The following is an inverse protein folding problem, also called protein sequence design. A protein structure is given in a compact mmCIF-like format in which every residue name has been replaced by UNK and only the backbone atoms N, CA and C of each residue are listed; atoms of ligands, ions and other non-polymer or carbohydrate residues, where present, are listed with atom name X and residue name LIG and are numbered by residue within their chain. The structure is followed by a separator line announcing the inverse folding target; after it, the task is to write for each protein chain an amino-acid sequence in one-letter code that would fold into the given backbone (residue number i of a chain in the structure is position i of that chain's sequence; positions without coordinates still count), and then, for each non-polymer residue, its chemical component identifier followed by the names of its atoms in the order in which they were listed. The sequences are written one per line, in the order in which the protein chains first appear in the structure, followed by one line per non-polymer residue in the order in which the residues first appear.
data_IF_605924909504
#
_entry.id   IF_605924909504
#
_cell.length_a   1.000
_cell.length_b   1.000
_cell.length_c   1.000
_cell.angle_alpha   90.00
_cell.angle_beta   90.00
_cell.angle_gamma   90.00
#
_symmetry.space_group_name_H-M   'P 1'
#
loop_
_entity.id
_entity.type
_entity.pdbx_description
1 polymer ?
#
# COMPACT_ATOMS: atom_id res chain seq x y z
N UNK A 1 -13.24 19.50 -7.24
CA UNK A 1 -11.87 19.29 -6.47
C UNK A 1 -11.79 19.94 -5.37
N UNK A 2 -11.62 20.98 -5.76
CA UNK A 2 -11.46 22.40 -4.84
C UNK A 2 -12.39 21.97 -3.49
N UNK A 3 -13.57 22.25 -3.51
CA UNK A 3 -14.60 22.19 -2.58
C UNK A 3 -14.24 20.66 -1.37
N UNK A 4 -14.24 19.93 -2.53
CA UNK A 4 -14.26 18.35 -1.46
C UNK A 4 -12.81 18.70 -0.51
N UNK A 5 -11.83 19.45 -0.81
CA UNK A 5 -10.43 19.69 -0.24
C UNK A 5 -10.76 20.69 1.26
N UNK A 6 -11.34 21.50 1.12
CA UNK A 6 -11.74 22.31 1.87
C UNK A 6 -12.70 21.44 2.95
N UNK A 7 -13.91 20.70 2.81
CA UNK A 7 -14.37 20.28 3.77
C UNK A 7 -13.63 19.52 4.53
N UNK A 8 -12.76 18.57 4.16
CA UNK A 8 -11.86 18.18 4.92
C UNK A 8 -10.93 18.81 5.84
N UNK A 9 -10.37 19.85 5.25
CA UNK A 9 -9.95 20.47 6.19
C UNK A 9 -10.20 21.14 7.27
N UNK A 10 -11.83 21.68 6.86
CA UNK A 10 -12.52 22.51 8.39
C UNK A 10 -12.65 21.13 9.48
N UNK A 11 -12.97 19.86 8.83
CA UNK A 11 -13.15 18.54 9.73
C UNK A 11 -11.86 18.36 10.80
N UNK A 12 -10.72 18.80 10.23
CA UNK A 12 -9.50 18.06 10.65
C UNK A 12 -9.06 19.20 11.84
N UNK A 13 -9.72 20.63 11.73
CA UNK A 13 -9.49 21.86 12.74
C UNK A 13 -10.41 21.56 13.68
N UNK A 14 -11.78 20.88 13.60
CA UNK A 14 -12.28 20.39 14.55
C UNK A 14 -12.45 19.31 15.11
N UNK A 15 -11.15 18.67 14.87
CA UNK A 15 -10.68 17.38 16.15
C UNK A 15 -9.49 17.84 16.93
N UNK A 16 -8.28 19.01 16.40
CA UNK A 16 -7.26 19.37 16.92
C UNK A 16 -7.58 20.39 18.22
N UNK A 17 -8.32 20.95 18.41
CA UNK A 17 -8.47 21.92 19.39
C UNK A 17 -10.10 21.82 20.04
N UNK A 18 -10.08 20.77 21.24
CA UNK A 18 -11.30 20.93 21.75
C UNK A 18 -11.37 21.97 22.68
N UNK A 19 -11.96 23.01 23.04
CA UNK A 19 -12.26 24.06 24.22
C UNK A 19 -12.35 23.66 25.59
N UNK A 20 -11.23 23.72 26.04
CA UNK A 20 -11.20 23.24 27.99
C UNK A 20 -13.11 24.36 28.45
N UNK A 21 -13.82 23.59 28.81
CA UNK A 21 -14.73 23.62 30.11
C UNK A 21 -14.88 23.08 31.47
N UNK A 22 -15.44 23.58 32.41
CA UNK A 22 -14.82 22.76 33.77
C UNK A 22 -14.59 21.33 34.16
N UNK A 23 -13.98 21.38 34.92
CA UNK A 23 -14.08 20.35 35.29
C UNK A 23 -14.76 19.56 36.45
N UNK A 24 -15.61 19.29 36.49
CA UNK A 24 -16.70 18.38 37.64
C UNK A 24 -15.80 16.53 37.70
N UNK A 25 -15.59 16.23 38.80
CA UNK A 25 -14.86 15.02 39.06
C UNK A 25 -15.81 14.27 39.06
N UNK A 26 -15.47 12.95 38.40
CA UNK A 26 -16.07 12.16 37.82
C UNK A 26 -15.03 10.57 37.99
N UNK A 27 -14.70 10.20 38.28
CA UNK A 27 -14.27 8.73 38.69
C UNK A 27 -14.06 7.95 36.85
N UNK A 28 -13.08 8.09 36.25
CA UNK A 28 -12.78 7.94 35.18
C UNK A 28 -13.12 5.63 35.40
N UNK A 29 -13.93 5.09 35.44
CA UNK A 29 -13.80 4.15 34.83
C UNK A 29 -13.38 4.04 33.10
N UNK A 30 -11.83 3.29 33.33
CA UNK A 30 -10.80 3.06 32.27
C UNK A 30 -11.53 1.84 31.48
N UNK A 31 -12.39 2.44 30.54
CA UNK A 31 -12.36 1.48 29.50
C UNK A 31 -11.22 0.60 29.17
N UNK A 32 -11.47 -0.49 29.66
CA UNK A 32 -10.39 -1.67 28.95
C UNK A 32 -11.28 -1.97 27.64
N UNK A 33 -10.65 -2.02 26.41
CA UNK A 33 -10.58 -2.07 25.56
C UNK A 33 -10.02 -3.38 25.53
N UNK A 34 -11.22 -4.41 25.42
CA UNK A 34 -10.48 -5.56 25.35
C UNK A 34 -9.46 -5.98 24.13
N UNK A 35 -8.54 -6.36 24.42
CA UNK A 35 -7.54 -6.70 23.25
C UNK A 35 -7.66 -6.93 22.15
N UNK A 36 -8.59 -6.91 21.34
CA UNK A 36 -8.54 -6.77 19.95
C UNK A 36 -9.05 -5.66 19.18
N UNK A 37 -7.89 -4.50 18.50
CA UNK A 37 -8.85 -3.25 17.97
C UNK A 37 -9.31 -4.08 16.85
N UNK A 38 -10.40 -3.72 16.85
CA UNK A 38 -11.54 -4.26 15.41
C UNK A 38 -11.23 -3.13 14.29
N UNK A 39 -9.78 -2.39 14.09
CA UNK A 39 -9.23 -1.40 12.98
C UNK A 39 -9.56 -2.41 11.56
N UNK A 40 -9.66 -1.97 10.48
CA UNK A 40 -9.75 -2.56 9.04
C UNK A 40 -8.05 -2.87 8.76
N UNK A 41 -8.29 -4.55 8.20
CA UNK A 41 -6.90 -5.20 8.05
C UNK A 41 -6.17 -4.79 7.33
N UNK A 42 -6.32 -3.84 5.99
CA UNK A 42 -5.80 -3.18 4.97
C UNK A 42 -4.75 -2.02 6.00
N UNK A 43 -5.04 -1.71 7.09
CA UNK A 43 -4.33 -0.27 8.25
C UNK A 43 -2.78 -1.50 8.58
N UNK A 44 -1.66 -0.78 8.70
CA UNK A 44 -1.00 -0.91 9.54
C UNK A 44 -0.35 -0.03 10.57
N UNK A 45 0.11 -0.36 11.90
CA UNK A 45 -0.29 0.64 12.91
C UNK A 45 -1.34 1.56 12.92
N UNK A 46 -2.65 0.91 13.53
CA UNK A 46 -3.70 1.70 13.15
C UNK A 46 -3.89 1.28 14.54
N UNK A 47 -3.49 0.56 15.61
CA UNK A 47 -3.78 0.05 16.60
C UNK A 47 -3.10 -0.23 17.71
N UNK A 48 -2.71 0.63 18.71
CA UNK A 48 -2.21 -0.23 19.62
C UNK A 48 -2.28 -0.96 20.72
N UNK A 49 -1.93 -2.01 21.05
CA UNK A 49 -1.79 -3.68 22.06
C UNK A 49 -1.73 -2.77 23.24
N UNK A 50 -2.38 -3.27 24.42
CA UNK A 50 -2.57 -2.59 25.72
C UNK A 50 -1.88 -3.16 26.35
N UNK A 51 -1.43 -4.51 26.33
CA UNK A 51 -0.55 -5.18 26.72
C UNK A 51 -0.41 -6.69 26.38
N UNK A 52 1.03 -7.13 26.73
CA UNK A 52 1.28 -8.51 26.02
C UNK A 52 1.95 -8.04 24.76
N UNK A 53 2.38 -9.23 23.77
CA UNK A 53 2.50 -9.62 22.66
C UNK A 53 1.39 -10.17 21.42
N UNK A 54 1.52 -9.67 20.59
CA UNK A 54 0.29 -9.78 19.08
C UNK A 54 0.92 -10.36 18.49
N UNK A 55 0.70 -11.38 17.52
CA UNK A 55 1.02 -11.69 15.85
C UNK A 55 0.39 -11.87 15.06
N UNK A 56 0.68 -10.99 14.24
CA UNK A 56 -0.96 -11.48 12.61
C UNK A 56 0.07 -11.93 11.67
N UNK A 57 -0.34 -12.61 10.84
CA UNK A 57 -0.46 -12.89 9.11
C UNK A 57 -0.91 -12.03 8.34
N UNK A 58 -0.83 -11.23 7.49
CA UNK A 58 -1.81 -10.54 6.27
C UNK A 58 -1.38 -11.08 4.60
N UNK A 59 -2.24 -11.01 4.60
CA UNK A 59 -2.11 -11.85 2.70
C UNK A 59 -3.16 -10.94 1.90
N UNK A 60 -2.16 -10.24 0.92
CA UNK A 60 -2.74 -9.46 -0.09
C UNK A 60 -2.40 -9.92 -1.42
N UNK A 61 -3.45 -9.90 -2.09
CA UNK A 61 -4.09 -9.80 -3.49
C UNK A 61 -3.84 -9.04 -4.44
N UNK A 62 -3.25 -8.56 -4.94
CA UNK A 62 -3.99 -7.45 -6.10
C UNK A 62 -3.63 -7.98 -7.25
N UNK A 63 -4.69 -7.67 -8.20
CA UNK A 63 -5.14 -7.66 -9.73
C UNK A 63 -4.85 -6.56 -10.85
N UNK A 64 -4.15 -6.25 -11.39
CA UNK A 64 -3.76 -5.09 -12.27
C UNK A 64 -4.26 -5.53 -13.83
N UNK A 65 -5.38 -4.84 -14.11
CA UNK A 65 -5.63 -5.30 -15.72
C UNK A 65 -5.51 -4.14 -16.57
N UNK A 66 -5.44 -4.23 -18.27
CA UNK A 66 -5.35 -3.04 -19.16
C UNK A 66 -4.37 -1.93 -18.17
N UNK A 67 -4.39 -0.44 -19.26
CA UNK A 67 -3.11 0.37 -18.91
C UNK A 67 -4.11 1.66 -19.31
N UNK A 68 -3.38 2.46 -18.54
CA UNK A 68 -3.94 3.72 -18.39
C UNK A 68 -3.17 4.87 -18.80
N UNK A 69 -3.14 6.21 -19.26
CA UNK A 69 -2.25 7.16 -19.79
C UNK A 69 -3.14 8.39 -18.73
N UNK A 70 -2.00 8.67 -17.80
CA UNK A 70 -2.63 10.07 -17.09
C UNK A 70 -4.13 9.58 -16.82
N UNK A 71 -4.90 8.53 -16.01
CA UNK A 71 -5.57 8.55 -15.55
C UNK A 71 -6.69 8.30 -16.62
N UNK A 72 -6.82 7.99 -17.72
CA UNK A 72 -7.54 7.22 -18.88
C UNK A 72 -6.82 6.21 -19.39
N UNK A 73 -7.75 5.06 -19.99
CA UNK A 73 -7.97 3.73 -20.58
C UNK A 73 -7.06 3.93 -21.49
N UNK A 74 -6.24 3.46 -22.26
CA UNK A 74 -5.80 3.18 -23.56
C UNK A 74 -5.29 2.01 -24.37
N UNK A 75 -5.45 2.27 -25.64
CA UNK A 75 -5.02 0.66 -26.00
C UNK A 75 -3.30 0.25 -25.90
N UNK A 76 -3.63 -0.93 -26.47
CA UNK A 76 -2.56 -1.89 -26.89
C UNK A 76 -1.30 -0.50 -27.92
N UNK A 77 -2.06 -0.63 -29.00
CA UNK A 77 -1.32 0.15 -30.17
C UNK A 77 -1.41 1.44 -30.18
N UNK A 78 -2.29 2.05 -29.34
CA UNK A 78 -1.70 3.62 -28.81
C UNK A 78 0.08 3.41 -28.01
N UNK A 79 -0.17 2.51 -26.80
CA UNK A 79 1.14 2.06 -26.28
C UNK A 79 2.41 2.25 -27.25
N UNK A 80 2.09 1.77 -28.07
CA UNK A 80 3.14 1.33 -29.26
C UNK A 80 3.36 2.53 -30.42
N UNK A 81 3.06 3.41 -29.76
CA UNK A 81 3.16 4.72 -30.76
C UNK A 81 3.91 5.90 -29.71
N UNK A 82 3.74 5.09 -28.09
CA UNK A 82 4.62 6.01 -27.56
C UNK A 82 6.25 6.20 -27.85
N UNK A 83 7.31 6.80 -27.95
CA UNK A 83 8.70 7.00 -27.70
C UNK A 83 9.35 5.85 -26.36
N UNK A 84 10.05 5.33 -27.09
CA UNK A 84 11.03 4.18 -26.17
C UNK A 84 11.94 5.34 -25.31
N UNK A 85 11.66 5.89 -23.80
CA UNK A 85 12.40 6.91 -23.61
C UNK A 85 14.37 6.47 -23.45
N UNK A 86 14.19 4.78 -23.10
CA UNK A 86 15.74 4.51 -22.52
C UNK A 86 16.80 3.88 -23.66
N UNK A 87 15.93 4.12 -25.01
CA UNK A 87 16.69 3.30 -26.04
C UNK A 87 16.16 4.15 -27.43
N UNK A 88 17.01 4.79 -28.52
CA UNK A 88 16.45 4.76 -29.71
C UNK A 88 16.58 3.48 -30.52
N UNK A 89 16.45 1.80 -30.04
CA UNK A 89 16.29 0.63 -30.57
C UNK A 89 15.91 -0.07 -29.74
N UNK A 90 14.19 -0.23 -29.93
CA UNK A 90 13.55 0.12 -30.73
C UNK A 90 13.05 1.45 -30.43
N UNK A 91 12.86 2.63 -31.56
CA UNK A 91 12.58 4.15 -31.20
C UNK A 91 11.23 4.12 -30.41
N UNK A 92 10.37 3.49 -30.39
CA UNK A 92 9.08 2.96 -29.56
C UNK A 92 8.99 1.93 -28.89
N UNK A 93 8.08 1.89 -27.96
CA UNK A 93 7.54 0.77 -26.73
C UNK A 93 7.13 -0.57 -28.01
N UNK A 94 7.56 -1.49 -27.85
CA UNK A 94 7.24 -2.61 -28.20
C UNK A 94 6.79 -4.03 -27.25
N UNK A 95 6.91 -4.13 -26.29
CA UNK A 95 6.34 -4.60 -25.43
C UNK A 95 5.19 -4.20 -24.60
N UNK A 96 3.90 -4.67 -24.45
CA UNK A 96 2.55 -4.31 -23.37
C UNK A 96 2.28 -5.00 -22.62
N UNK A 97 2.67 -4.55 -21.15
CA UNK A 97 1.88 -5.42 -20.13
C UNK A 97 0.36 -5.41 -20.60
N UNK A 98 0.02 -7.30 -20.49
CA UNK A 98 -1.78 -6.93 -20.01
C UNK A 98 -2.27 -7.19 -19.22
N UNK A 99 -1.34 -8.24 -18.02
CA UNK A 99 -2.19 -8.39 -16.63
C UNK A 99 -0.88 -8.95 -15.84
N UNK A 100 -0.99 -8.06 -14.84
CA UNK A 100 0.09 -8.13 -13.27
C UNK A 100 -0.81 -8.68 -12.15
N UNK A 101 -0.40 -9.73 -11.44
CA UNK A 101 -0.52 -10.44 -10.14
C UNK A 101 0.16 -10.06 -9.20
N UNK A 102 0.13 -9.21 -8.29
CA UNK A 102 0.90 -9.41 -6.77
C UNK A 102 0.30 -9.82 -5.69
N UNK A 103 0.61 -10.55 -4.90
CA UNK A 103 0.79 -11.27 -3.68
C UNK A 103 1.81 -10.73 -2.56
N UNK A 104 0.90 -10.11 -1.67
CA UNK A 104 2.15 -9.98 -0.68
C UNK A 104 1.93 -10.72 0.55
N UNK A 105 2.58 -11.29 1.62
CA UNK A 105 2.49 -11.94 2.89
C UNK A 105 3.16 -10.85 3.61
N UNK A 106 2.47 -10.62 4.62
CA UNK A 106 3.60 -9.53 5.57
C UNK A 106 3.11 -10.11 7.10
N UNK A 107 4.31 -10.80 7.59
CA UNK A 107 4.08 -10.98 8.83
C UNK A 107 4.57 -10.12 10.03
N UNK A 108 4.00 -9.75 11.15
CA UNK A 108 3.96 -9.00 12.09
C UNK A 108 4.13 -8.87 13.49
N UNK A 109 5.13 -8.23 14.28
CA UNK A 109 4.20 -8.75 15.85
C UNK A 109 4.37 -7.52 16.45
N UNK A 110 3.78 -7.11 17.29
CA UNK A 110 3.77 -5.98 18.07
C UNK A 110 3.84 -6.56 20.04
N UNK A 111 4.72 -5.58 20.21
CA UNK A 111 4.83 -6.18 22.06
C UNK A 111 4.60 -4.94 22.79
N UNK A 112 3.86 -4.93 23.38
CA UNK A 112 3.54 -3.63 24.48
C UNK A 112 4.38 -3.59 25.80
N UNK A 113 5.28 -2.59 25.38
CA UNK A 113 6.32 -2.52 26.71
C UNK A 113 5.67 -1.48 27.55
N UNK A 114 5.07 -0.68 27.70
CA UNK A 114 3.96 -0.03 28.58
C UNK A 114 2.38 0.41 27.91
N UNK A 115 1.68 0.74 28.49
CA UNK A 115 0.32 1.11 28.33
C UNK A 115 0.42 2.17 26.79
N UNK A 116 1.73 3.41 27.04
CA UNK A 116 1.77 4.48 26.13
C UNK A 116 2.73 3.92 25.13
N UNK A 117 3.47 2.72 25.02
CA UNK A 117 4.34 2.26 24.03
C UNK A 117 4.74 0.47 23.47
N UNK A 118 4.48 0.86 22.13
CA UNK A 118 4.61 -0.16 21.53
C UNK A 118 5.89 -0.57 20.51
N UNK A 119 6.20 -2.12 20.57
CA UNK A 119 7.36 -1.84 19.78
C UNK A 119 6.85 -3.13 18.60
N UNK A 120 7.42 -2.89 16.97
CA UNK A 120 6.42 -3.50 16.32
C UNK A 120 7.61 -3.69 15.27
N UNK A 121 7.63 -5.04 14.57
CA UNK A 121 7.95 -5.33 14.00
C UNK A 121 7.17 -6.10 12.36
N UNK A 122 7.77 -6.51 11.51
CA UNK A 122 7.39 -6.85 9.83
C UNK A 122 8.06 -7.02 9.34
N UNK A 123 7.96 -8.31 8.58
CA UNK A 123 8.62 -8.73 6.72
C UNK A 123 7.51 -8.89 6.21
N UNK A 124 7.94 -8.46 4.91
CA UNK A 124 7.16 -8.47 3.92
C UNK A 124 7.77 -9.06 2.64
N UNK A 125 7.20 -10.83 2.18
CA UNK A 125 7.46 -11.21 1.09
C UNK A 125 6.50 -11.30 0.00
N UNK A 126 7.03 -10.61 -0.79
CA UNK A 126 6.33 -10.84 -2.47
C UNK A 126 6.59 -11.35 -3.58
N UNK A 127 5.42 -11.59 -4.18
CA UNK A 127 5.52 -12.57 -5.69
C UNK A 127 4.64 -11.54 -6.61
N UNK A 128 5.38 -11.84 -7.55
CA UNK A 128 4.64 -10.77 -8.73
C UNK A 128 4.62 -11.49 -9.99
N UNK A 129 3.83 -11.70 -10.91
CA UNK A 129 3.36 -12.49 -12.39
C UNK A 129 3.01 -11.01 -13.19
N UNK A 130 3.32 -11.19 -14.01
CA UNK A 130 3.33 -10.48 -15.66
C UNK A 130 3.25 -10.91 -16.93
N UNK A 131 1.84 -10.84 -17.38
CA UNK A 131 2.00 -11.29 -19.00
C UNK A 131 1.76 -9.95 -19.82
N UNK A 132 2.92 -10.40 -20.92
CA UNK A 132 3.24 -9.03 -21.84
C UNK A 132 2.80 -9.78 -23.23
N UNK A 133 2.88 -8.93 -23.67
CA UNK A 133 2.55 -9.08 -25.50
C UNK A 133 4.09 -8.55 -26.12
N UNK A 134 4.64 -9.28 -27.08
CA UNK A 134 5.65 -8.48 -28.02
C UNK A 134 4.93 -8.12 -29.29
N UNK A 135 5.21 -7.16 -29.81
CA UNK A 135 5.15 -6.74 -31.24
C UNK A 135 6.72 -6.01 -32.11
N UNK A 136 6.59 -6.65 -33.53
CA UNK A 136 7.63 -6.14 -34.53
C UNK A 136 8.03 -4.41 -33.65
N UNK A 137 8.88 -4.05 -33.81
CA UNK A 137 9.33 -2.94 -34.04
C UNK A 137 9.14 -1.81 -34.98
N UNK A 138 8.86 -2.42 -36.21
CA UNK A 138 8.25 -1.65 -37.44
C UNK A 138 7.55 -1.36 -37.89
N UNK A 139 7.13 -1.00 -39.05
CA UNK A 139 5.92 -0.56 -39.64
C UNK A 139 4.79 -1.10 -39.04
N UNK A 140 4.41 -2.16 -39.36
CA UNK A 140 2.84 -2.93 -38.94
C UNK A 140 2.86 -3.57 -37.74
N UNK A 141 3.95 -3.26 -36.79
CA UNK A 141 3.83 -3.25 -35.65
C UNK A 141 3.22 -5.47 -35.44
N UNK A 142 3.27 -5.86 -35.80
CA UNK A 142 2.95 -7.40 -35.50
C UNK A 142 2.78 -7.35 -34.61
N UNK A 143 2.05 -8.65 -34.09
CA UNK A 143 1.93 -9.45 -32.66
C UNK A 143 3.35 -10.42 -32.88
N UNK A 144 4.17 -10.73 -32.05
CA UNK A 144 5.18 -11.47 -32.30
C UNK A 144 4.48 -13.06 -30.96
N UNK A 145 4.04 -12.66 -30.01
CA UNK A 145 3.14 -13.59 -28.95
C UNK A 145 3.29 -13.18 -27.47
N UNK A 146 2.93 -13.62 -26.69
CA UNK A 146 2.29 -13.17 -25.54
C UNK A 146 3.95 -14.18 -24.47
N UNK A 147 4.37 -13.61 -23.68
CA UNK A 147 5.13 -14.39 -22.39
C UNK A 147 4.74 -13.89 -21.00
N UNK A 148 5.10 -14.76 -19.79
CA UNK A 148 4.84 -14.42 -18.80
C UNK A 148 6.51 -14.40 -18.08
N UNK A 149 6.44 -13.53 -17.43
CA UNK A 149 8.09 -12.70 -16.24
C UNK A 149 7.25 -13.21 -14.69
N UNK A 150 7.88 -13.88 -13.86
CA UNK A 150 8.38 -13.92 -12.52
C UNK A 150 9.01 -13.45 -11.64
N UNK A 151 8.74 -13.25 -10.46
CA UNK A 151 9.59 -12.72 -9.11
C UNK A 151 9.16 -13.07 -7.81
N UNK A 152 9.96 -13.68 -7.07
CA UNK A 152 8.95 -13.55 -5.99
C UNK A 152 10.75 -13.76 -4.43
N UNK A 153 10.39 -12.73 -3.69
CA UNK A 153 11.40 -12.69 -2.59
C UNK A 153 10.84 -12.32 -1.14
N UNK A 154 11.64 -12.03 -0.66
CA UNK A 154 11.23 -11.44 0.99
C UNK A 154 11.83 -9.75 0.43
N UNK A 155 10.67 -9.06 0.13
CA UNK A 155 10.63 -7.88 -0.12
C UNK A 155 11.67 -6.75 0.72
N UNK A 156 10.58 -6.48 2.27
CA UNK A 156 11.18 -5.38 3.00
C UNK A 156 11.40 -6.16 4.84
N UNK A 157 11.90 -5.77 5.10
CA UNK A 157 11.88 -5.72 6.73
C UNK A 157 11.58 -4.86 7.61
N UNK A 158 10.84 -4.24 8.66
CA UNK A 158 10.79 -3.14 9.33
C UNK A 158 10.78 -3.22 10.68
N UNK A 159 11.28 -2.01 11.37
CA UNK A 159 11.38 -2.34 13.29
C UNK A 159 10.71 -0.71 13.25
N UNK A 160 10.08 -0.64 14.52
CA UNK A 160 9.63 0.66 14.55
C UNK A 160 8.66 0.82 15.97
N UNK A 161 8.28 1.74 16.16
CA UNK A 161 7.02 1.62 17.30
C UNK A 161 6.09 2.68 17.46
N UNK A 162 5.02 2.80 18.08
CA UNK A 162 3.95 3.52 18.35
C UNK A 162 4.12 4.00 19.72
N UNK A 163 3.49 4.67 19.84
CA UNK A 163 3.92 6.43 20.86
C UNK A 163 2.25 6.27 20.95
N UNK A 164 1.84 6.23 22.42
CA UNK A 164 0.24 7.25 22.69
C UNK A 164 0.42 8.46 23.42
N UNK A 165 -0.24 9.33 22.28
CA UNK A 165 -0.28 10.84 22.73
C UNK A 165 -1.42 11.16 23.45
N UNK A 166 -2.33 10.89 22.74
CA UNK A 166 -3.36 11.23 23.88
C UNK A 166 -4.72 10.06 23.84
N UNK A 167 -5.48 10.21 25.50
CA UNK A 167 -6.39 8.65 25.56
C UNK A 167 -7.21 9.69 26.16
N UNK A 168 -8.43 10.51 25.48
CA UNK A 168 -9.46 10.85 26.67
C UNK A 168 -10.52 10.94 25.77
N UNK A 169 -11.63 11.25 26.32
CA UNK A 169 -13.11 11.23 26.17
C UNK A 169 -13.25 10.38 24.69
N UNK A 170 -13.40 9.28 25.19
CA UNK A 170 -13.38 7.69 24.32
C UNK A 170 -12.64 7.95 22.53
N UNK A 171 -11.27 8.95 22.79
CA UNK A 171 -10.41 9.33 21.67
C UNK A 171 -9.19 8.96 22.03
N UNK A 172 -8.49 7.86 21.54
CA UNK A 172 -7.30 7.53 21.29
C UNK A 172 -6.13 8.04 20.43
N UNK A 173 -5.48 8.87 20.39
CA UNK A 173 -4.59 9.68 19.40
C UNK A 173 -3.13 8.80 19.10
N UNK A 174 -2.71 8.00 18.90
CA UNK A 174 -1.13 7.69 19.02
C UNK A 174 -0.21 8.17 17.59
N UNK A 175 0.99 8.36 18.04
CA UNK A 175 2.34 8.63 16.76
C UNK A 175 2.68 7.32 16.38
N UNK A 176 3.25 6.61 15.26
CA UNK A 176 3.60 5.71 15.06
C UNK A 176 5.26 6.15 14.21
N UNK A 177 6.40 5.86 14.24
CA UNK A 177 7.69 5.28 13.58
C UNK A 177 8.05 4.25 13.52
N UNK A 178 8.56 3.86 12.20
CA UNK A 178 9.27 2.54 11.99
C UNK A 178 10.49 3.04 11.11
N UNK A 179 11.47 2.10 10.66
CA UNK A 179 12.26 2.46 9.74
C UNK A 179 11.87 0.97 9.28
N UNK A 180 11.96 1.25 7.40
CA UNK A 180 11.60 -0.14 6.42
C UNK A 180 13.22 -0.32 5.69
N UNK A 181 13.54 -1.67 5.71
CA UNK A 181 14.79 -1.76 4.68
C UNK A 181 14.25 -2.62 4.03
N UNK A 182 14.21 -2.12 2.84
CA UNK A 182 14.32 -3.12 1.49
C UNK A 182 15.16 -4.03 1.04
N UNK A 183 14.69 -4.72 1.49
CA UNK A 183 15.93 -6.27 1.38
C UNK A 183 15.62 -6.95 -0.04
N UNK A 184 14.90 -7.35 -0.60
CA UNK A 184 14.50 -7.99 -1.64
C UNK A 184 15.47 -7.52 -2.70
N UNK A 185 15.18 -8.58 -3.73
CA UNK A 185 16.21 -8.37 -5.37
C UNK A 185 15.92 -7.28 -6.12
N UNK A 186 16.51 -6.43 -6.66
CA UNK A 186 16.67 -4.42 -7.29
C UNK A 186 17.29 -5.40 -8.56
N UNK A 187 17.75 -6.64 -9.08
CA UNK A 187 18.31 -7.27 -9.94
C UNK A 187 17.42 -8.26 -10.51
N UNK A 188 16.03 -8.24 -10.26
CA UNK A 188 15.53 -10.14 -10.72
C UNK A 188 15.41 -9.64 -12.14
N UNK A 189 16.23 -10.82 -12.58
CA UNK A 189 16.50 -11.40 -14.11
C UNK A 189 14.76 -12.29 -14.33
N UNK A 190 14.46 -12.46 -15.50
CA UNK A 190 13.98 -13.93 -16.49
C UNK A 190 13.63 -13.68 -17.84
N UNK A 191 13.55 -14.61 -18.49
CA UNK A 191 13.28 -14.84 -20.20
C UNK A 191 11.84 -13.63 -20.71
N UNK A 192 12.69 -12.97 -21.48
CA UNK A 192 11.49 -12.10 -22.32
C UNK A 192 11.50 -12.48 -23.73
N UNK A 193 10.55 -12.34 -24.22
CA UNK A 193 10.57 -12.57 -25.94
C UNK A 193 10.88 -11.10 -26.37
N UNK A 194 11.74 -10.59 -27.13
CA UNK A 194 12.16 -9.37 -27.91
C UNK A 194 11.45 -9.33 -28.71
N UNK A 195 11.67 -7.96 -29.28
CA UNK A 195 10.63 -7.38 -30.60
C UNK A 195 11.12 -8.07 -31.36
N UNK A 196 12.41 -8.74 -31.83
CA UNK A 196 13.21 -9.42 -32.61
C UNK A 196 13.04 -11.18 -32.89
N UNK A 197 11.98 -11.47 -32.06
CA UNK A 197 11.02 -12.74 -31.97
C UNK A 197 12.30 -13.57 -31.49
N UNK A 198 13.07 -13.49 -30.26
CA UNK A 198 13.95 -14.87 -29.80
C UNK A 198 13.53 -13.97 -28.29
N UNK A 199 13.69 -14.84 -27.73
CA UNK A 199 13.90 -15.11 -26.06
C UNK A 199 15.00 -14.89 -25.54
N UNK A 200 15.63 -13.88 -24.73
CA UNK A 200 16.54 -13.71 -23.79
C UNK A 200 16.19 -13.65 -22.26
N UNK A 201 17.34 -13.69 -21.79
CA UNK A 201 17.36 -13.37 -20.13
C UNK A 201 17.81 -12.00 -19.84
N UNK A 202 17.22 -11.15 -19.17
CA UNK A 202 16.95 -9.70 -19.08
C UNK A 202 16.57 -9.29 -17.83
N UNK A 203 17.37 -8.14 -17.01
CA UNK A 203 16.58 -7.45 -15.88
C UNK A 203 15.26 -6.97 -16.24
N UNK A 204 14.61 -7.76 -15.61
CA UNK A 204 13.32 -7.57 -15.09
C UNK A 204 12.75 -5.35 -15.16
N UNK A 205 12.07 -5.06 -15.73
CA UNK A 205 11.51 -3.79 -15.42
C UNK A 205 11.10 -3.64 -13.60
N UNK A 206 11.15 -2.37 -13.50
CA UNK A 206 11.10 -2.07 -12.26
C UNK A 206 9.65 -2.48 -11.28
N UNK A 207 8.79 -2.61 -12.44
CA UNK A 207 7.44 -3.28 -11.60
C UNK A 207 7.75 -4.74 -10.95
N UNK A 208 8.78 -5.80 -11.74
CA UNK A 208 9.42 -6.77 -11.19
C UNK A 208 10.23 -7.23 -10.29
N UNK A 209 10.82 -6.04 -10.20
CA UNK A 209 12.02 -5.52 -9.06
C UNK A 209 10.78 -5.73 -7.28
N UNK A 210 11.98 -6.44 -6.80
CA UNK A 210 10.85 -6.80 -5.10
C UNK A 210 11.99 -5.63 -4.21
N UNK A 211 12.92 -5.33 -4.39
CA UNK A 211 13.19 -4.55 -3.42
C UNK A 211 13.94 -2.89 -4.45
N UNK A 212 14.56 -2.09 -3.37
CA UNK A 212 15.35 -0.82 -4.38
C UNK A 212 16.82 -0.70 -3.67
N UNK A 213 17.27 -1.51 -2.84
CA UNK A 213 17.94 -1.76 -1.48
C UNK A 213 17.83 -0.38 -0.46
N UNK A 214 17.24 0.41 -0.78
CA UNK A 214 16.72 1.81 0.09
C UNK A 214 16.57 1.22 1.60
N UNK A 215 16.73 2.10 2.25
CA UNK A 215 15.99 1.91 3.63
C UNK A 215 14.85 3.84 3.48
N UNK A 216 13.87 3.10 4.59
CA UNK A 216 12.80 4.51 4.61
C UNK A 216 12.54 4.60 5.55
N UNK A 217 12.20 6.08 5.94
CA UNK A 217 11.03 5.93 7.43
C UNK A 217 9.83 6.44 7.35
N UNK A 218 9.13 5.43 7.89
CA UNK A 218 7.75 5.49 8.08
C UNK A 218 7.01 5.98 9.19
N UNK A 219 6.24 7.82 8.85
CA UNK A 219 6.08 8.28 9.80
C UNK A 219 4.50 8.36 9.84
N UNK A 220 3.60 8.27 10.99
CA UNK A 220 2.25 8.38 10.69
C UNK A 220 1.92 8.70 12.30
N UNK A 221 0.70 9.58 12.37
CA UNK A 221 -0.19 9.73 13.13
C UNK A 221 -1.63 8.78 13.11
N UNK A 222 -1.80 8.54 14.14
CA UNK A 222 -3.40 7.60 13.86
C UNK A 222 -4.53 8.03 14.93
N UNK A 223 -5.93 8.46 14.42
CA UNK A 223 -6.97 8.88 15.90
C UNK A 223 -7.99 7.61 15.59
N UNK A 224 -8.48 7.48 16.66
CA UNK A 224 -9.32 6.36 17.06
C UNK A 224 -10.62 7.05 18.04
N UNK A 225 -11.56 6.93 17.65
CA UNK A 225 -12.68 7.84 18.45
C UNK A 225 -14.00 6.68 18.36
N UNK A 226 -14.46 6.49 19.26
CA UNK A 226 -15.76 5.36 19.77
C UNK A 226 -16.68 6.90 19.31
N UNK A 227 -17.25 6.78 18.61
CA UNK A 227 -18.68 7.75 18.17
C UNK A 227 -19.99 6.87 19.59
N UNK A 228 -20.24 5.89 19.93
CA UNK A 228 -21.04 5.22 20.39
C UNK A 228 -20.55 3.88 20.55
N UNK A 229 -21.44 2.54 21.39
CA UNK A 229 -20.80 2.05 21.67
C UNK A 229 -21.36 1.03 20.37
N UNK A 230 -21.55 0.88 19.63
CA UNK A 230 -21.57 0.02 17.84
C UNK A 230 -20.71 0.84 16.64
N UNK A 231 -20.54 2.42 17.20
CA UNK A 231 -20.17 2.98 15.61
C UNK A 231 -18.90 3.77 16.29
N UNK A 232 -17.52 2.75 15.71
CA UNK A 232 -16.33 3.97 15.94
C UNK A 232 -15.54 4.23 14.79
N UNK A 233 -15.18 5.78 14.62
CA UNK A 233 -14.52 6.70 13.53
C UNK A 233 -12.87 6.07 13.77
N UNK A 234 -11.74 6.65 12.62
CA UNK A 234 -10.82 6.55 12.46
C UNK A 234 -10.18 7.26 11.44
N UNK A 235 -8.88 7.65 11.64
CA UNK A 235 -8.24 8.49 10.78
C UNK A 235 -7.05 8.02 11.23
N UNK A 236 -6.18 8.01 9.71
CA UNK A 236 -4.40 7.92 9.87
C UNK A 236 -3.93 8.56 8.72
N UNK A 237 -2.67 9.14 8.84
CA UNK A 237 -2.16 9.90 8.19
C UNK A 237 -0.85 9.28 8.55
N UNK A 238 -0.09 8.47 7.05
CA UNK A 238 1.39 8.61 6.88
C UNK A 238 1.76 8.72 6.03
N UNK A 239 3.27 8.82 6.46
CA UNK A 239 4.36 9.47 4.88
C UNK A 239 5.53 8.55 5.43
N UNK A 240 6.10 8.09 4.26
CA UNK A 240 6.68 7.12 3.79
C UNK A 240 7.95 7.89 3.44
N UNK A 241 8.99 8.20 3.92
CA UNK A 241 10.30 8.83 3.07
C UNK A 241 11.50 8.14 2.87
N UNK A 242 12.09 8.05 1.56
CA UNK A 242 13.46 7.67 1.13
C UNK A 242 14.65 8.32 2.14
N UNK A 243 15.40 7.13 2.79
CA UNK A 243 16.59 7.61 3.84
C UNK A 243 18.09 7.52 2.71
N UNK A 244 18.08 7.34 1.74
CA UNK A 244 19.11 6.76 1.37
C UNK A 244 19.56 7.29 -0.22
N UNK A 245 20.30 7.48 -0.83
CA UNK A 245 20.40 7.76 -2.44
C UNK A 245 20.96 6.49 -2.96
N UNK A 246 20.39 5.67 -3.19
CA UNK A 246 20.23 4.03 -3.79
C UNK A 246 20.67 4.48 -5.82
N UNK A 247 21.07 3.59 -6.89
CA UNK A 247 20.98 3.94 -7.77
C UNK A 247 19.52 4.36 -8.72
N UNK A 248 18.68 3.99 -7.96
CA UNK A 248 17.15 3.96 -7.92
C UNK A 248 16.28 3.51 -6.97
N UNK A 249 15.55 4.70 -6.58
CA UNK A 249 14.53 4.29 -5.08
C UNK A 249 12.87 4.34 -6.02
N UNK A 250 12.32 3.67 -4.79
CA UNK A 250 10.80 4.01 -5.45
C UNK A 250 10.37 5.40 -4.60
N UNK A 251 9.26 5.97 -4.78
CA UNK A 251 9.46 7.15 -4.71
C UNK A 251 8.57 7.76 -3.25
N UNK A 252 8.52 8.57 -2.52
CA UNK A 252 7.67 8.93 -1.39
C UNK A 252 6.80 8.60 -1.61
N UNK A 253 6.35 8.50 -0.44
CA UNK A 253 4.46 8.15 -0.77
C UNK A 253 3.79 9.05 1.05
N UNK A 254 2.52 9.19 0.58
CA UNK A 254 1.94 10.00 1.61
C UNK A 254 0.55 9.54 1.36
N UNK A 255 0.03 8.92 2.39
CA UNK A 255 -1.47 8.06 2.49
C UNK A 255 -2.21 8.38 3.63
N UNK A 256 -3.79 8.81 3.45
CA UNK A 256 -4.58 9.29 4.19
C UNK A 256 -5.54 8.14 4.49
N UNK A 257 -5.53 7.71 5.21
CA UNK A 257 -7.08 6.70 5.19
C UNK A 257 -7.88 7.51 6.59
N UNK A 258 -9.36 7.19 6.38
CA UNK A 258 -10.37 7.41 7.10
C UNK A 258 -11.38 6.11 7.25
N UNK A 259 -12.01 5.85 8.15
CA UNK A 259 -12.62 4.66 7.80
C UNK A 259 -13.98 4.82 9.25
N UNK A 260 -15.11 4.03 9.27
CA UNK A 260 -15.72 3.85 10.04
C UNK A 260 -16.38 2.37 10.15
N UNK A 261 -16.16 1.93 11.37
CA UNK A 261 -16.64 0.64 11.95
C UNK A 261 -17.86 0.19 12.93
N UNK A 262 -18.20 -0.33 12.69
CA UNK A 262 -19.61 -0.67 13.15
C UNK A 262 -19.43 -2.67 13.77
N UNK A 263 -19.91 -2.08 15.21
CA UNK A 263 -20.14 -3.71 15.27
C UNK A 263 -21.29 -4.23 15.40
N UNK A 264 -21.26 -5.03 15.25
CA UNK A 264 -22.42 -5.90 14.65
C UNK A 264 -23.02 -7.09 15.49
N UNK A 265 -21.65 -7.28 16.09
CA UNK A 265 -21.99 -8.09 17.37
C UNK A 265 -20.79 -8.19 18.44
N UNK A 266 -21.10 -8.74 19.46
CA UNK A 266 -19.63 -8.95 19.93
C UNK A 266 -18.50 -9.94 19.28
N UNK A 267 -18.64 -10.53 18.43
CA UNK A 267 -18.02 -11.32 17.27
C UNK A 267 -17.81 -10.72 16.13
N UNK A 268 -18.19 -9.91 15.41
CA UNK A 268 -18.20 -9.44 14.07
C UNK A 268 -18.62 -7.78 14.37
N UNK A 269 -17.54 -7.18 13.45
CA UNK A 269 -17.63 -6.07 12.89
C UNK A 269 -17.16 -5.90 11.83
N UNK A 270 -17.81 -4.83 11.39
CA UNK A 270 -17.99 -4.44 9.93
C UNK A 270 -17.00 -3.25 9.58
N UNK A 271 -16.44 -2.75 8.09
CA UNK A 271 -15.85 -1.46 7.86
C UNK A 271 -16.01 -0.74 6.84
N UNK A 272 -15.93 -0.12 6.62
CA UNK A 272 -15.76 0.88 5.73
C UNK A 272 -14.71 2.09 5.21
N UNK A 273 -13.89 1.99 4.73
CA UNK A 273 -12.87 2.91 4.45
C UNK A 273 -12.66 3.65 3.20
N UNK A 274 -12.06 4.62 3.27
CA UNK A 274 -11.48 5.78 1.93
C UNK A 274 -10.23 5.98 2.33
N UNK A 275 -9.38 5.49 1.82
CA UNK A 275 -7.73 5.45 1.25
C UNK A 275 -7.61 6.64 -0.24
N UNK A 276 -6.67 7.16 0.47
CA UNK A 276 -6.37 8.27 -0.76
C UNK A 276 -4.54 8.03 -0.34
N UNK A 277 -3.82 8.22 -1.68
CA UNK A 277 -2.61 8.04 -1.64
C UNK A 277 -2.34 8.95 -2.99
N UNK A 278 -0.82 9.40 -2.80
CA UNK A 278 0.10 10.25 -3.39
C UNK A 278 1.32 9.70 -3.52
N UNK A 279 1.80 9.11 -4.50
CA UNK A 279 2.73 8.85 -4.36
C UNK A 279 4.09 8.74 -5.61
N UNK A 280 5.63 10.31 -5.05
CA UNK A 280 5.99 10.41 -6.04
C UNK A 280 6.67 8.77 -7.34
N UNK A 281 7.22 9.43 -8.40
CA UNK A 281 8.18 8.90 -9.38
C UNK A 281 9.25 7.95 -9.07
N UNK A 282 9.39 6.78 -9.54
CA UNK A 282 10.84 6.54 -9.07
C UNK A 282 12.54 7.58 -9.28
N UNK A 283 12.42 8.04 -8.47
CA UNK A 283 14.06 8.39 -8.10
C UNK A 283 15.41 7.85 -8.47
N UNK A 284 15.99 8.06 -9.67
CA UNK A 284 17.29 7.62 -10.39
C UNK A 284 16.95 6.41 -11.61
N UNK A 285 17.74 6.25 -11.72
CA UNK A 285 18.06 4.99 -13.65
C UNK A 285 18.92 3.87 -13.03
N UNK A 286 18.58 2.51 -13.01
CA UNK A 286 19.05 1.66 -13.60
C UNK A 286 19.45 1.13 -14.87
N UNK A 287 20.40 1.61 -15.46
CA UNK A 287 21.35 1.26 -16.81
C UNK A 287 20.59 -0.20 -17.16
N UNK A 288 20.94 -1.11 -16.29
CA UNK A 288 20.52 -2.43 -16.66
C UNK A 288 19.34 -2.41 -17.47
N UNK A 289 18.19 -1.91 -16.83
CA UNK A 289 16.75 -1.99 -17.39
C UNK A 289 16.67 -0.94 -18.53
N UNK A 290 16.50 -1.84 -19.72
CA UNK A 290 16.52 -0.92 -21.04
C UNK A 290 15.43 -2.01 -22.16
N UNK A 291 14.31 -2.72 -21.20
CA UNK A 291 13.47 -3.03 -21.93
C UNK A 291 12.74 -2.21 -22.88
N UNK A 292 11.84 -2.17 -23.85
CA UNK A 292 11.28 -1.58 -24.61
C UNK A 292 9.81 -1.47 -23.84
N UNK A 293 9.02 -1.44 -22.52
CA UNK A 293 8.10 -1.53 -22.20
C UNK A 293 7.84 -0.57 -21.14
N UNK A 294 6.60 -0.09 -20.80
CA UNK A 294 6.20 1.17 -20.16
C UNK A 294 7.42 0.94 -18.70
N UNK A 295 6.84 -0.18 -18.11
CA UNK A 295 6.80 -0.53 -16.59
C UNK A 295 9.03 -0.56 -16.64
N UNK A 296 9.57 -0.17 -17.63
CA UNK A 296 10.91 -0.02 -17.50
C UNK A 296 11.39 1.05 -17.27
N UNK A 297 10.58 2.43 -17.64
CA UNK A 297 10.14 3.61 -17.46
C UNK A 297 10.09 4.54 -16.23
N UNK A 298 10.99 4.73 -15.49
CA UNK A 298 10.97 5.31 -13.87
C UNK A 298 9.93 6.56 -13.92
N UNK A 299 9.63 7.21 -14.78
CA UNK A 299 8.73 8.19 -14.80
C UNK A 299 7.41 7.87 -15.33
N UNK A 300 7.02 6.65 -15.07
CA UNK A 300 5.81 6.11 -15.43
C UNK A 300 5.47 5.66 -13.79
N UNK A 301 5.43 6.11 -12.92
CA UNK A 301 5.66 5.29 -11.78
C UNK A 301 4.73 6.42 -10.78
N UNK A 302 4.21 6.31 -9.72
CA UNK A 302 3.57 7.27 -8.82
C UNK A 302 2.07 7.34 -9.19
N UNK A 303 1.64 8.52 -8.79
CA UNK A 303 0.56 9.68 -9.38
C UNK A 303 -0.41 9.29 -8.14
N UNK A 304 -1.36 10.09 -7.81
CA UNK A 304 -2.53 9.78 -7.08
C UNK A 304 -3.44 8.92 -7.25
N UNK A 305 -4.30 8.50 -6.19
CA UNK A 305 -4.90 7.06 -6.04
C UNK A 305 -5.95 7.29 -5.53
N UNK A 306 -7.44 7.35 -5.49
CA UNK A 306 -8.10 6.93 -4.28
C UNK A 306 -9.04 5.43 -3.98
N UNK A 307 -9.45 5.52 -2.97
CA UNK A 307 -9.94 3.39 -2.99
C UNK A 307 -11.01 3.63 -2.10
N UNK A 308 -12.10 2.83 -2.39
CA UNK A 308 -12.83 2.44 -1.02
C UNK A 308 -13.12 0.84 -0.95
N UNK A 309 -12.63 0.57 0.48
CA UNK A 309 -13.01 -0.23 0.85
C UNK A 309 -13.59 -0.76 1.95
N UNK A 310 -14.05 -2.15 1.88
CA UNK A 310 -15.17 -2.61 2.69
C UNK A 310 -14.28 -3.73 3.22
N UNK A 311 -15.05 -4.06 4.74
CA UNK A 311 -14.13 -5.38 5.71
C UNK A 311 -14.78 -6.04 6.66
N UNK A 312 -14.67 -7.10 6.79
CA UNK A 312 -15.45 -7.86 8.18
C UNK A 312 -13.94 -8.03 9.09
N UNK A 313 -14.08 -8.13 10.20
CA UNK A 313 -13.31 -9.00 11.37
C UNK A 313 -14.51 -9.68 11.73
N UNK A 314 -13.36 -11.24 12.31
CA UNK A 314 -14.12 -11.97 13.22
C UNK A 314 -13.70 -12.07 14.15
N UNK A 315 -13.82 -12.40 15.59
CA UNK A 315 -13.27 -12.53 16.70
C UNK A 315 -13.68 -14.16 16.68
N UNK A 316 -12.63 -14.73 16.76
CA UNK A 316 -12.96 -16.22 17.38
C UNK A 316 -12.66 -16.64 18.92
N UNK A 317 -13.25 -16.68 19.33
CA UNK A 317 -12.63 -16.85 20.96
C UNK A 317 -11.96 -15.39 21.60
N UNK A 318 -11.35 -15.41 22.47
CA UNK A 318 -10.94 -14.49 23.14
C UNK A 318 -10.21 -13.32 22.32
N UNK A 319 -8.77 -14.35 21.64
CA UNK A 319 -7.25 -13.99 21.14
C UNK A 319 -7.01 -13.57 19.84
N UNK A 320 -8.11 -14.18 19.09
CA UNK A 320 -8.31 -14.53 17.59
C UNK A 320 -8.99 -13.79 16.77
N UNK A 321 -8.45 -12.83 15.73
CA UNK A 321 -9.34 -12.47 15.14
C UNK A 321 -8.98 -12.94 13.73
N UNK A 322 -10.13 -13.03 12.84
CA UNK A 322 -9.92 -13.36 11.38
C UNK A 322 -10.52 -12.17 10.74
N UNK A 323 -9.82 -11.91 9.73
CA UNK A 323 -10.23 -10.69 9.06
C UNK A 323 -9.97 -10.43 7.58
N UNK A 324 -11.16 -9.85 6.74
CA UNK A 324 -11.27 -9.38 5.33
C UNK A 324 -10.99 -8.27 5.22
N UNK A 325 -10.74 -7.66 3.60
CA UNK A 325 -11.02 -6.78 3.37
C UNK A 325 -10.93 -6.27 1.76
N UNK A 326 -11.82 -5.75 0.92
CA UNK A 326 -12.23 -5.70 -0.31
C UNK A 326 -11.75 -4.25 -0.92
N UNK A 327 -10.91 -3.91 -1.16
CA UNK A 327 -10.45 -2.60 -1.66
C UNK A 327 -10.94 -2.74 -3.34
N UNK A 328 -11.49 -1.10 -3.73
CA UNK A 328 -11.84 -1.28 -5.09
C UNK A 328 -11.00 0.20 -5.26
N UNK A 329 -10.26 0.69 -6.45
CA UNK A 329 -9.74 1.65 -6.85
C UNK A 329 -10.87 2.87 -7.21
N UNK A 330 -11.51 3.40 -6.94
CA UNK A 330 -12.24 4.91 -7.83
C UNK A 330 -11.73 5.86 -8.45
N UNK A 331 -10.61 5.95 -8.13
CA UNK A 331 -9.99 7.30 -8.99
C UNK A 331 -8.23 6.60 -9.08
N UNK A 332 -7.85 6.66 -10.02
CA UNK A 332 -6.33 6.71 -10.25
C UNK A 332 -6.03 7.51 -11.69
N UNK A 333 -5.30 8.69 -11.00
CA UNK A 333 -4.40 9.90 -11.57
C UNK A 333 -2.89 9.29 -11.57
N UNK A 334 -2.59 8.28 -12.13
CA UNK A 334 -1.09 7.67 -12.34
C UNK A 334 -0.73 8.32 -13.19
N UNK A 335 0.89 8.62 -12.48
CA UNK A 335 1.65 9.19 -13.97
C UNK A 335 1.95 8.46 -14.87
N UNK A 336 1.70 9.74 -16.48
CA UNK A 336 2.31 9.22 -17.49
C UNK A 336 1.41 7.19 -18.13
N UNK A 337 2.03 6.95 -18.02
CA UNK A 337 1.40 5.27 -18.57
C UNK A 337 1.97 4.15 -17.68
N UNK A 338 0.77 3.78 -17.17
CA UNK A 338 0.94 2.49 -16.02
C UNK A 338 -0.30 1.75 -15.87
N UNK A 339 0.20 0.28 -15.49
CA UNK A 339 -1.06 -0.47 -15.31
C UNK A 339 -2.15 -0.28 -14.59
N UNK A 340 -3.46 -0.53 -14.85
CA UNK A 340 -4.90 -0.28 -14.30
C UNK A 340 -4.73 -0.97 -12.84
N UNK A 341 -5.09 -0.58 -11.90
CA UNK A 341 -5.41 -1.82 -10.92
C UNK A 341 -6.79 -1.55 -10.26
N UNK A 342 -7.05 -3.31 -10.77
CA UNK A 342 -8.43 -3.63 -10.53
C UNK A 342 -9.20 -3.73 -9.62
N UNK A 343 -8.28 -4.86 -8.26
CA UNK A 343 -8.61 -4.82 -7.07
C UNK A 343 -8.09 -5.22 -5.89
N UNK A 344 -7.98 -5.06 -4.72
CA UNK A 344 -7.08 -5.58 -4.01
C UNK A 344 -8.28 -6.26 -2.56
N UNK A 345 -7.72 -7.85 -2.38
CA UNK A 345 -8.36 -8.50 -1.42
C UNK A 345 -7.30 -8.11 -0.61
N UNK A 346 -7.34 -8.19 0.71
CA UNK A 346 -6.31 -8.31 1.90
C UNK A 346 -7.43 -9.43 3.14
N UNK A 347 -6.65 -10.80 3.56
CA UNK A 347 -7.21 -11.09 4.40
C UNK A 347 -5.91 -11.52 6.00
N UNK A 348 -6.19 -11.35 6.82
CA UNK A 348 -5.54 -11.22 8.15
C UNK A 348 -6.04 -12.47 9.02
N UNK A 349 -4.96 -12.69 9.82
CA UNK A 349 -5.04 -13.36 11.06
C UNK A 349 -4.53 -12.92 12.10
N UNK A 350 -4.59 -12.75 13.13
CA UNK A 350 -4.46 -11.91 14.37
C UNK A 350 -4.52 -12.96 15.95
N UNK A 351 -3.46 -13.14 16.86
CA UNK A 351 -3.39 -13.39 17.63
C UNK A 351 -2.76 -12.74 18.71
N UNK A 352 -3.84 -12.67 20.04
CA UNK A 352 -2.76 -11.91 21.29
C UNK A 352 -2.96 -12.49 22.30
N UNK A 353 -1.40 -12.71 23.03
CA UNK A 353 -0.81 -13.61 24.26
C UNK A 353 -1.24 -12.50 25.26
#
# INVERSE_FOLDING_TARGET
MKIILLVFFSLLSLVLFPEDGPTEGHHSHKMHMQGHSNTPVGLVGAAMHSHGFMFAIKQSYMNMDSNIYKGNDISSSEILSFKNPLSDTPYNLSVVPKKMNMKMTMLMGMYALSENFNLTGMATYSSKEMTLDTFKPMMNRDFLGSFNTSSADLSSVSFGGLILLKDANGSKTHFNIAIDKSVGDSEAKGTALTPMGSYMDMTLPYAMQLGDKGSKIDLGVTNLKKVNEKLSWGSQLKRKLGLSDDLWSFGDQLEFNTWLQYKHSKAISLSSRLKLVHQQKISGIDPSIKAPVQTANPENYGGKEAHLALGANFLVGHRTKISFEFVLPIKQEKNNLQMKTKNLLVLGYQNSF
#
